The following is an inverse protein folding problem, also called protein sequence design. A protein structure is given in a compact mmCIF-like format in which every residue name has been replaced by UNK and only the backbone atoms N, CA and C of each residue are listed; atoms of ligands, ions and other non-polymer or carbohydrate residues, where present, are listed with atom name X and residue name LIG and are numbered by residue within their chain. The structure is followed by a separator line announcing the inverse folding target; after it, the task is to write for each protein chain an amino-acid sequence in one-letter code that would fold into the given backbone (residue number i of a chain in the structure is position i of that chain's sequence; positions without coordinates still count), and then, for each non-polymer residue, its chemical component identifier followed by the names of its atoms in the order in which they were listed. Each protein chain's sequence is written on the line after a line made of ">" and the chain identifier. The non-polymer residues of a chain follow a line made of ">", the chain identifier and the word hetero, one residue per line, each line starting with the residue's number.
data_IF_820669645079
#
_entry.id   IF_820669645079
#
_cell.length_a   1.000
_cell.length_b   1.000
_cell.length_c   1.000
_cell.angle_alpha   90.00
_cell.angle_beta   90.00
_cell.angle_gamma   90.00
#
_symmetry.space_group_name_H-M   'P 1'
#
loop_
_entity.id
_entity.type
_entity.pdbx_description
1 polymer ?
#
# COMPACT_ATOMS: atom_id res chain seq x y z
N UNK A 1 -9.54 5.09 -20.02
CA UNK A 1 -10.00 6.35 -19.28
C UNK A 1 -11.03 7.06 -19.98
N UNK A 2 -12.12 6.66 -19.60
CA UNK A 2 -13.61 6.99 -19.88
C UNK A 2 -14.05 8.73 -19.15
N UNK A 3 -14.37 9.76 -20.14
CA UNK A 3 -14.72 10.58 -19.16
C UNK A 3 -13.39 11.56 -18.97
N UNK A 4 -12.33 11.29 -19.83
CA UNK A 4 -11.08 12.47 -19.24
C UNK A 4 -11.38 13.48 -20.73
N UNK A 5 -11.47 14.64 -20.50
CA UNK A 5 -11.22 15.61 -21.72
C UNK A 5 -9.69 15.84 -22.36
N UNK A 6 -8.37 15.55 -21.36
CA UNK A 6 -7.08 15.99 -22.25
C UNK A 6 -7.22 17.46 -22.13
N UNK A 7 -8.13 18.29 -21.30
CA UNK A 7 -8.06 19.89 -22.14
C UNK A 7 -8.03 20.63 -20.54
N UNK A 8 -8.55 20.01 -19.07
CA UNK A 8 -8.41 20.52 -17.87
C UNK A 8 -7.94 19.40 -17.16
N UNK A 9 -7.27 19.81 -16.36
CA UNK A 9 -6.21 18.72 -15.17
C UNK A 9 -6.90 18.72 -14.66
N UNK A 10 -7.66 19.83 -13.62
CA UNK A 10 -8.55 19.86 -12.22
C UNK A 10 -9.67 18.82 -12.35
N UNK A 11 -10.29 19.26 -13.44
CA UNK A 11 -11.85 18.03 -13.91
C UNK A 11 -11.34 17.09 -14.52
N UNK A 12 -10.46 16.92 -14.91
CA UNK A 12 -9.77 15.11 -15.48
C UNK A 12 -9.09 14.66 -13.88
N UNK A 13 -8.38 15.37 -13.33
CA UNK A 13 -8.08 14.50 -11.98
C UNK A 13 -9.14 14.12 -11.30
N UNK A 14 -10.15 14.99 -10.80
CA UNK A 14 -11.63 14.37 -10.43
C UNK A 14 -12.37 13.45 -10.65
N UNK A 15 -12.24 13.63 -11.83
CA UNK A 15 -12.86 12.68 -13.24
C UNK A 15 -12.39 10.88 -12.77
N UNK A 16 -10.87 11.40 -13.07
CA UNK A 16 -10.34 9.97 -12.84
C UNK A 16 -10.81 9.41 -11.17
N UNK A 17 -10.54 10.42 -10.21
CA UNK A 17 -11.24 9.98 -8.57
C UNK A 17 -11.99 9.36 -8.77
N UNK A 18 -13.38 9.99 -9.33
CA UNK A 18 -14.22 9.67 -9.24
C UNK A 18 -15.04 8.17 -9.81
N UNK A 19 -14.20 8.22 -11.18
CA UNK A 19 -14.10 7.06 -12.03
C UNK A 19 -13.34 5.72 -11.04
N UNK A 20 -12.64 5.93 -10.05
CA UNK A 20 -12.18 4.88 -9.46
C UNK A 20 -12.92 4.25 -8.50
N UNK A 21 -13.45 5.73 -7.24
CA UNK A 21 -14.42 5.60 -6.70
C UNK A 21 -15.56 4.53 -6.58
N UNK A 22 -16.22 4.46 -8.01
CA UNK A 22 -17.25 3.90 -8.63
C UNK A 22 -16.46 2.37 -8.88
N UNK A 23 -15.33 2.21 -9.10
CA UNK A 23 -14.96 0.60 -9.42
C UNK A 23 -14.66 0.08 -8.25
N UNK A 24 -14.29 0.74 -7.31
CA UNK A 24 -13.83 0.48 -5.88
C UNK A 24 -15.36 -0.24 -5.14
N UNK A 25 -16.33 0.46 -5.28
CA UNK A 25 -17.77 0.48 -4.81
C UNK A 25 -18.62 -1.10 -5.60
N UNK A 26 -17.81 -1.01 -7.08
CA UNK A 26 -18.48 -1.85 -7.78
C UNK A 26 -17.96 -3.06 -7.07
N UNK A 27 -17.08 -3.35 -6.75
CA UNK A 27 -15.94 -4.34 -6.33
C UNK A 27 -16.72 -4.93 -4.74
N UNK A 28 -16.89 -3.88 -3.89
CA UNK A 28 -18.01 -4.05 -2.92
C UNK A 28 -19.37 -4.40 -2.98
N UNK A 29 -19.57 -4.02 -4.36
CA UNK A 29 -21.50 -4.58 -4.70
C UNK A 29 -21.07 -5.98 -4.98
N UNK A 30 -20.24 -6.63 -5.76
CA UNK A 30 -19.35 -7.53 -5.76
C UNK A 30 -19.39 -8.81 -4.70
N UNK A 31 -18.75 -8.36 -3.61
CA UNK A 31 -18.40 -8.80 -2.76
C UNK A 31 -19.86 -9.03 -1.96
N UNK A 32 -20.49 -8.23 -1.76
CA UNK A 32 -21.55 -8.43 -1.15
C UNK A 32 -22.62 -9.38 -1.67
N UNK A 33 -22.44 -9.65 -2.77
CA UNK A 33 -23.81 -10.18 -3.51
C UNK A 33 -23.13 -11.72 -3.09
N UNK A 34 -21.97 -11.62 -3.29
CA UNK A 34 -20.72 -13.31 -2.80
C UNK A 34 -21.11 -13.45 -1.28
N UNK A 35 -21.98 -12.39 -0.69
CA UNK A 35 -21.88 -12.94 0.92
C UNK A 35 -20.43 -13.14 1.58
N UNK A 36 -19.32 -11.80 0.97
CA UNK A 36 -18.15 -12.19 1.74
C UNK A 36 -18.19 -11.34 2.77
N UNK A 37 -17.95 -11.61 4.17
CA UNK A 37 -17.40 -11.19 5.29
C UNK A 37 -16.75 -9.94 5.26
N UNK A 38 -16.16 -9.00 6.07
CA UNK A 38 -15.41 -7.66 6.36
C UNK A 38 -13.98 -8.41 6.10
N UNK A 39 -13.52 -8.86 5.99
CA UNK A 39 -11.71 -9.49 6.05
C UNK A 39 -12.13 -9.98 4.54
N UNK A 40 -12.96 -10.93 3.69
CA UNK A 40 -12.95 -11.31 2.41
C UNK A 40 -13.15 -10.14 1.53
N UNK A 41 -13.86 -9.06 2.23
CA UNK A 41 -14.33 -7.86 1.60
C UNK A 41 -13.05 -6.96 0.87
N UNK A 42 -12.02 -7.02 2.25
CA UNK A 42 -10.95 -6.38 1.88
C UNK A 42 -10.20 -6.52 1.14
N UNK A 43 -9.89 -8.28 1.15
CA UNK A 43 -9.59 -8.79 0.33
C UNK A 43 -9.40 -8.74 -1.36
N UNK A 44 -10.59 -8.70 -1.38
CA UNK A 44 -11.17 -8.80 -2.32
C UNK A 44 -11.18 -7.02 -3.42
N UNK A 45 -11.15 -5.84 -2.13
CA UNK A 45 -10.71 -4.27 -2.83
C UNK A 45 -9.31 -4.28 -2.87
N UNK A 46 -8.48 -5.11 -1.97
CA UNK A 46 -6.94 -5.35 -2.14
C UNK A 46 -6.02 -5.67 -3.46
N UNK A 47 -7.11 -6.89 -3.74
CA UNK A 47 -6.44 -7.35 -5.07
C UNK A 47 -6.79 -6.87 -6.24
N UNK A 48 -7.78 -5.71 -6.37
CA UNK A 48 -8.19 -4.53 -7.43
C UNK A 48 -7.70 -3.82 -7.26
N UNK A 49 -6.71 -3.45 -5.90
CA UNK A 49 -5.76 -2.08 -5.84
C UNK A 49 -4.81 -2.66 -6.74
N UNK A 50 -4.04 -4.07 -6.55
CA UNK A 50 -2.73 -4.69 -6.69
C UNK A 50 -2.91 -4.58 -8.64
N UNK A 51 -4.30 -5.53 -9.15
CA UNK A 51 -4.68 -5.16 -10.79
C UNK A 51 -4.65 -3.93 -11.58
N UNK A 52 -5.11 -2.86 -10.52
CA UNK A 52 -4.51 -1.41 -10.83
C UNK A 52 -3.15 -0.96 -10.88
N UNK A 53 -2.96 -1.22 -10.07
CA UNK A 53 -1.14 -0.80 -10.17
C UNK A 53 -0.38 -1.77 -11.25
N UNK A 54 -0.72 -2.84 -12.08
CA UNK A 54 -0.06 -3.77 -12.84
C UNK A 54 -0.48 -3.19 -14.12
N UNK A 55 -1.97 -2.56 -14.28
CA UNK A 55 -2.24 -2.05 -15.12
C UNK A 55 -2.05 -0.36 -15.48
N UNK A 56 -1.22 0.20 -14.48
CA UNK A 56 -0.82 1.34 -14.14
C UNK A 56 0.45 1.14 -14.87
N UNK A 57 1.25 -0.15 -14.58
CA UNK A 57 2.78 -0.27 -14.62
C UNK A 57 2.71 -0.49 -16.03
N UNK A 58 2.59 -0.99 -16.33
CA UNK A 58 1.78 -1.23 -17.98
C UNK A 58 1.68 -0.01 -18.94
N UNK A 59 0.83 0.85 -18.74
CA UNK A 59 0.13 1.80 -19.18
C UNK A 59 1.07 3.39 -19.16
N UNK A 60 1.82 3.15 -17.97
CA UNK A 60 2.98 4.29 -17.98
C UNK A 60 3.59 3.61 -17.52
N UNK A 61 5.33 2.84 -18.46
CA UNK A 61 6.11 2.45 -17.54
C UNK A 61 7.17 3.31 -17.10
N UNK A 62 6.86 4.69 -17.48
CA UNK A 62 8.01 5.28 -16.98
C UNK A 62 7.61 5.91 -15.92
N UNK A 63 7.21 6.19 -15.25
CA UNK A 63 6.28 6.56 -13.89
C UNK A 63 6.56 5.93 -13.05
N UNK A 64 7.88 5.73 -12.33
CA UNK A 64 8.57 4.88 -11.40
C UNK A 64 7.76 4.54 -10.30
N UNK A 65 6.53 5.91 -9.63
CA UNK A 65 6.27 5.22 -8.34
C UNK A 65 5.31 4.38 -7.99
N UNK A 66 4.45 3.81 -9.49
CA UNK A 66 3.94 2.59 -9.43
C UNK A 66 4.52 1.38 -9.52
N UNK A 67 5.52 1.09 -9.75
CA UNK A 67 6.47 0.30 -9.41
C UNK A 67 6.61 -0.73 -8.46
N UNK A 68 7.16 0.65 -7.30
CA UNK A 68 7.35 -0.05 -6.16
C UNK A 68 5.90 -0.14 -5.29
N UNK A 69 4.97 1.19 -5.93
CA UNK A 69 3.35 1.01 -5.39
C UNK A 69 2.86 -0.51 -5.24
N UNK A 70 2.97 -1.35 -6.35
CA UNK A 70 2.28 -2.90 -6.42
C UNK A 70 2.66 -3.63 -5.30
N UNK A 71 4.27 -3.31 -4.90
CA UNK A 71 4.53 -4.13 -3.79
C UNK A 71 4.30 -3.73 -2.46
N UNK A 72 4.53 -2.12 -2.37
CA UNK A 72 4.27 -1.53 -0.71
C UNK A 72 2.60 -1.80 -0.79
N UNK A 73 1.02 -2.40 -2.32
CA UNK A 73 0.42 -2.72 -1.65
C UNK A 73 0.06 -4.20 -1.25
N UNK A 74 1.14 -5.07 -1.62
CA UNK A 74 1.05 -6.12 -1.22
C UNK A 74 1.12 -6.55 0.17
N UNK A 75 2.45 -5.21 0.42
CA UNK A 75 2.86 -5.40 1.73
C UNK A 75 1.57 -5.01 3.00
N UNK A 76 0.47 -4.46 2.79
CA UNK A 76 -0.16 -3.81 3.13
C UNK A 76 -1.43 -5.21 3.47
N UNK A 77 -1.18 -5.74 2.25
CA UNK A 77 -2.31 -6.97 1.69
C UNK A 77 -1.99 -8.21 3.03
N UNK A 78 -0.14 -8.26 2.70
CA UNK A 78 0.05 -9.33 3.98
C UNK A 78 -0.38 -8.53 5.28
N UNK A 79 -0.04 -7.47 5.67
CA UNK A 79 -0.67 -6.99 7.00
C UNK A 79 -2.11 -7.37 7.43
N UNK A 80 -2.84 -6.62 6.24
CA UNK A 80 -3.86 -6.76 6.49
C UNK A 80 -4.53 -8.11 7.14
N UNK A 81 -4.04 -9.65 5.72
CA UNK A 81 -4.49 -10.84 6.28
C UNK A 81 -3.98 -11.13 7.38
N UNK A 82 -3.11 -10.95 7.92
CA UNK A 82 -2.54 -10.96 9.54
C UNK A 82 -3.60 -10.33 10.59
N UNK A 83 -3.56 -9.10 10.08
CA UNK A 83 -4.42 -8.27 10.85
C UNK A 83 -6.17 -9.04 10.92
N UNK A 84 -6.27 -9.26 10.34
CA UNK A 84 -7.54 -10.35 10.33
C UNK A 84 -7.65 -11.48 11.08
N UNK A 85 -6.46 -12.51 11.20
CA UNK A 85 -6.50 -13.61 11.47
C UNK A 85 -6.19 -13.17 12.77
N UNK A 86 -5.55 -12.27 13.27
CA UNK A 86 -5.09 -11.84 15.02
C UNK A 86 -6.30 -11.74 15.37
N UNK A 87 -7.51 -10.99 14.41
CA UNK A 87 -8.75 -10.67 15.09
C UNK A 87 -9.62 -11.59 15.18
N UNK A 88 -9.50 -12.47 14.72
CA UNK A 88 -10.69 -13.38 14.43
C UNK A 88 -10.10 -15.04 15.83
N UNK A 89 -9.13 -14.70 15.60
CA UNK A 89 -8.48 -15.56 16.68
C UNK A 89 -8.86 -14.95 18.44
N UNK A 90 -8.48 -13.14 18.43
CA UNK A 90 -9.26 -12.74 19.62
C UNK A 90 -10.22 -12.73 20.09
N UNK A 91 -11.50 -12.77 18.68
CA UNK A 91 -12.39 -13.05 19.20
C UNK A 91 -13.53 -14.35 19.61
N UNK A 92 -12.11 -14.99 19.02
CA UNK A 92 -12.56 -17.02 19.18
C UNK A 92 -12.20 -17.39 20.61
N UNK A 93 -11.15 -16.47 21.28
CA UNK A 93 -11.06 -16.66 22.55
C UNK A 93 -11.40 -15.66 23.55
N UNK A 94 -12.13 -14.72 23.11
CA UNK A 94 -13.66 -13.96 24.01
C UNK A 94 -14.93 -14.60 23.86
N UNK A 95 -14.85 -15.30 22.86
CA UNK A 95 -16.48 -16.19 22.66
C UNK A 95 -16.31 -17.72 23.28
N UNK A 96 -15.07 -17.98 23.78
CA UNK A 96 -14.33 -19.51 24.29
C UNK A 96 -15.37 -19.56 25.87
N UNK A 97 -15.93 -20.58 26.17
CA UNK A 97 -16.31 -20.33 28.01
C UNK A 97 -15.42 -20.63 28.92
N UNK A 98 -14.04 -21.00 28.54
CA UNK A 98 -13.05 -21.75 29.69
C UNK A 98 -11.32 -22.03 29.62
N UNK A 99 -10.67 -21.38 28.58
CA UNK A 99 -9.35 -21.81 28.61
C UNK A 99 -8.41 -20.49 28.53
N UNK A 100 -8.48 -19.35 28.88
CA UNK A 100 -7.92 -18.54 29.43
C UNK A 100 -7.91 -17.92 31.33
N UNK A 101 -7.66 -18.93 31.79
CA UNK A 101 -7.05 -18.73 33.13
C UNK A 101 -6.14 -17.69 33.63
N UNK A 102 -5.91 -16.36 33.04
CA UNK A 102 -4.68 -15.51 33.00
C UNK A 102 -5.63 -15.02 34.42
N UNK A 103 -4.42 -15.82 35.99
CA UNK A 103 -4.72 -15.64 36.90
C UNK A 103 -4.57 -14.31 37.25
N UNK A 104 -5.74 -13.74 38.07
CA UNK A 104 -6.32 -12.49 38.48
C UNK A 104 -6.93 -11.06 37.73
N UNK A 105 -8.49 -11.41 37.49
CA UNK A 105 -9.14 -10.52 36.73
C UNK A 105 -10.50 -11.23 36.19
N UNK A 106 -11.41 -10.77 36.60
CA UNK A 106 -12.68 -11.57 36.46
C UNK A 106 -12.83 -12.31 34.65
N UNK A 107 -13.28 -13.41 34.26
CA UNK A 107 -13.18 -14.48 33.34
C UNK A 107 -14.01 -13.23 32.30
N UNK A 108 -14.86 -12.01 32.50
CA UNK A 108 -15.63 -11.56 31.62
C UNK A 108 -14.34 -10.14 31.63
N UNK A 109 -13.58 -9.68 32.47
CA UNK A 109 -12.22 -8.62 32.21
C UNK A 109 -11.70 -9.02 30.92
N UNK A 110 -11.31 -10.68 30.86
CA UNK A 110 -10.41 -10.58 29.92
C UNK A 110 -11.35 -10.86 28.96
N UNK A 111 -12.52 -11.33 28.68
CA UNK A 111 -13.04 -11.57 27.45
C UNK A 111 -13.22 -10.22 26.84
N UNK A 112 -13.59 -9.16 27.28
CA UNK A 112 -13.93 -7.87 26.85
C UNK A 112 -12.44 -7.23 26.96
N UNK A 113 -11.61 -7.82 26.95
CA UNK A 113 -9.99 -7.31 26.77
C UNK A 113 -9.50 -8.10 25.43
N UNK A 114 -9.79 -9.14 24.90
CA UNK A 114 -9.34 -9.93 23.99
C UNK A 114 -10.73 -9.48 22.58
N UNK A 115 -11.87 -9.47 23.20
CA UNK A 115 -12.51 -8.74 22.18
C UNK A 115 -12.04 -6.95 21.95
N UNK A 116 -12.10 -6.25 22.66
CA UNK A 116 -11.42 -4.62 22.91
C UNK A 116 -10.25 -4.56 21.56
N UNK A 117 -9.27 -5.89 22.17
CA UNK A 117 -7.97 -5.91 21.01
C UNK A 117 -8.60 -6.62 19.79
N UNK A 118 -9.48 -7.48 19.37
CA UNK A 118 -9.74 -7.85 18.65
C UNK A 118 -10.27 -6.35 17.49
N UNK A 119 -11.18 -5.88 18.24
CA UNK A 119 -12.10 -4.67 17.31
C UNK A 119 -11.03 -3.53 16.58
N UNK A 120 -9.69 -3.31 17.93
CA UNK A 120 -9.06 -2.15 17.56
C UNK A 120 -7.85 -3.14 16.56
N UNK A 121 -7.59 -3.96 16.03
CA UNK A 121 -6.89 -4.46 15.47
C UNK A 121 -7.62 -4.97 13.89
N UNK A 122 -8.87 -4.78 14.03
CA UNK A 122 -10.00 -4.69 12.78
C UNK A 122 -9.63 -3.24 12.38
N UNK A 123 -10.03 -1.94 13.15
CA UNK A 123 -9.97 -0.68 12.76
C UNK A 123 -8.70 -0.18 12.35
N UNK A 124 -7.78 -0.88 13.02
CA UNK A 124 -6.54 -0.88 12.40
C UNK A 124 -6.26 -0.93 11.06
N UNK A 125 -6.59 -2.47 10.84
CA UNK A 125 -7.00 -2.95 9.08
C UNK A 125 -7.64 -2.29 8.02
N UNK A 126 -8.73 -1.32 8.63
CA UNK A 126 -9.55 -1.26 7.56
C UNK A 126 -9.15 0.63 7.46
N UNK A 127 -8.74 1.29 8.41
CA UNK A 127 -7.98 2.46 8.30
C UNK A 127 -6.80 2.36 7.10
N UNK A 128 -5.70 1.47 7.08
CA UNK A 128 -4.96 0.93 6.15
C UNK A 128 -5.37 0.79 4.94
N UNK A 129 -6.19 0.54 4.93
CA UNK A 129 -7.00 0.02 3.72
C UNK A 129 -7.36 1.08 2.78
N UNK A 130 -8.24 2.14 3.62
CA UNK A 130 -8.54 3.41 3.23
C UNK A 130 -6.95 4.05 2.71
N UNK A 131 -6.51 4.19 3.62
CA UNK A 131 -5.06 4.74 3.36
C UNK A 131 -4.80 4.67 2.06
N UNK A 132 -4.66 2.96 1.70
CA UNK A 132 -4.00 2.72 0.55
C UNK A 132 -5.05 2.84 -0.89
N UNK A 133 -6.50 3.18 -0.36
CA UNK A 133 -7.33 3.33 -1.39
C UNK A 133 -7.06 4.79 -2.07
N UNK A 134 -7.16 5.73 -1.07
CA UNK A 134 -6.74 7.19 -1.24
C UNK A 134 -5.21 7.43 -2.21
N UNK A 135 -4.33 6.74 -1.56
CA UNK A 135 -2.93 6.72 -2.60
C UNK A 135 -3.31 6.27 -3.80
N UNK A 136 -3.62 5.16 -4.28
CA UNK A 136 -4.53 4.56 -5.09
C UNK A 136 -4.83 5.42 -6.03
N UNK A 137 -5.90 6.44 -5.63
CA UNK A 137 -6.43 7.19 -6.31
C UNK A 137 -5.77 8.47 -6.85
N UNK A 138 -5.33 9.01 -5.52
CA UNK A 138 -4.26 10.19 -5.91
C UNK A 138 -3.42 9.76 -6.87
N UNK A 139 -1.94 9.51 -6.43
CA UNK A 139 -0.79 9.30 -7.03
C UNK A 139 -1.28 8.41 -8.46
N UNK A 140 -2.35 7.39 -8.55
CA UNK A 140 -2.44 6.37 -9.47
C UNK A 140 -3.28 7.19 -10.40
N UNK A 141 -3.96 8.63 -10.49
CA UNK A 141 -4.69 9.50 -11.20
C UNK A 141 -3.80 10.10 -11.65
N UNK A 142 -2.49 10.96 -11.05
CA UNK A 142 -1.37 11.19 -10.87
C UNK A 142 -0.75 10.54 -12.56
N UNK A 143 -0.76 9.28 -12.14
CA UNK A 143 -0.41 8.74 -13.22
C UNK A 143 -0.61 8.49 -14.48
N UNK A 144 -1.70 8.31 -14.55
CA UNK A 144 -3.15 8.73 -15.55
C UNK A 144 -2.41 9.97 -16.58
N UNK A 145 -3.00 10.59 -15.48
CA UNK A 145 -2.61 12.59 -15.83
C UNK A 145 -1.09 12.66 -16.57
N UNK A 146 0.23 11.72 -16.10
CA UNK A 146 1.27 12.16 -16.46
C UNK A 146 1.39 11.41 -18.03
N UNK A 147 0.38 10.48 -18.30
CA UNK A 147 0.24 10.05 -19.58
C UNK A 147 -0.57 11.05 -20.77
N UNK A 148 -1.30 11.86 -20.31
CA UNK A 148 -2.23 12.38 -20.83
C UNK A 148 -1.77 13.83 -21.35
N UNK A 149 -0.94 14.57 -20.66
CA UNK A 149 -0.25 15.91 -20.31
C UNK A 149 0.59 16.06 -20.38
N UNK A 150 1.30 15.02 -19.87
CA UNK A 150 3.31 14.96 -19.91
C UNK A 150 4.04 15.79 -18.48
N UNK A 151 4.87 14.91 -17.96
CA UNK A 151 5.74 15.89 -16.94
C UNK A 151 5.74 17.42 -17.12
N UNK A 152 6.34 17.73 -18.19
CA UNK A 152 6.77 19.33 -17.91
C UNK A 152 5.26 20.26 -17.83
N UNK A 153 4.22 19.61 -17.93
CA UNK A 153 2.54 20.20 -18.12
C UNK A 153 2.38 20.31 -16.80
N UNK A 154 2.36 19.08 -16.24
CA UNK A 154 2.08 18.89 -14.74
C UNK A 154 3.17 19.70 -13.86
N UNK A 155 4.35 19.73 -13.95
CA UNK A 155 5.21 20.39 -13.13
C UNK A 155 4.90 21.86 -12.17
N UNK A 156 3.80 22.34 -13.44
CA UNK A 156 3.58 24.05 -13.09
C UNK A 156 1.92 23.75 -12.70
N UNK A 157 1.51 23.04 -12.85
CA UNK A 157 -0.48 22.37 -11.86
C UNK A 157 -0.69 22.97 -10.76
N UNK A 158 -1.87 23.57 -10.81
CA UNK A 158 -2.26 24.29 -9.70
C UNK A 158 -3.81 23.78 -9.48
N UNK A 159 -3.99 22.73 -8.98
CA UNK A 159 -5.57 22.21 -8.47
C UNK A 159 -5.39 21.18 -7.32
N UNK A 160 -6.38 21.05 -6.84
CA UNK A 160 -6.23 20.46 -5.50
C UNK A 160 -5.81 18.96 -5.70
N UNK A 161 -5.05 18.92 -4.73
CA UNK A 161 -3.87 16.78 -4.90
C UNK A 161 -2.75 17.33 -5.67
N UNK A 162 -2.63 18.20 -6.07
CA UNK A 162 -1.15 18.91 -6.78
C UNK A 162 -0.48 19.62 -5.49
N UNK A 163 0.27 18.76 -4.72
CA UNK A 163 1.11 19.73 -3.86
C UNK A 163 2.60 20.32 -4.34
N UNK A 164 3.33 20.93 -3.30
CA UNK A 164 4.62 21.22 -4.20
C UNK A 164 5.36 20.27 -4.15
N UNK A 165 5.18 19.03 -3.53
CA UNK A 165 6.54 17.74 -3.67
C UNK A 165 5.85 17.09 -4.89
N UNK A 166 4.71 16.91 -4.96
CA UNK A 166 3.87 16.34 -6.44
C UNK A 166 4.30 17.11 -7.68
N UNK A 167 4.66 18.07 -7.93
CA UNK A 167 5.16 19.28 -8.39
C UNK A 167 6.26 19.27 -8.98
N UNK A 168 7.50 18.80 -7.43
CA UNK A 168 8.61 18.83 -7.41
C UNK A 168 8.64 17.35 -8.30
N UNK A 169 7.85 16.28 -8.47
CA UNK A 169 8.24 14.85 -8.55
C UNK A 169 7.63 15.00 -10.57
N UNK A 170 6.82 15.92 -10.87
CA UNK A 170 6.76 15.95 -12.41
C UNK A 170 7.76 16.68 -12.70
N UNK A 171 8.76 17.40 -12.05
CA UNK A 171 9.95 18.24 -12.52
C UNK A 171 11.02 17.70 -12.66
N UNK A 172 11.32 16.82 -11.88
CA UNK A 172 12.24 15.72 -12.08
C UNK A 172 12.23 14.96 -13.13
N UNK A 173 10.56 14.33 -13.59
CA UNK A 173 10.24 13.14 -14.29
C UNK A 173 10.57 13.59 -15.86
N UNK A 174 10.25 14.96 -15.96
CA UNK A 174 10.53 15.99 -16.88
C UNK A 174 12.07 15.95 -17.25
N UNK A 175 12.77 16.07 -16.22
CA UNK A 175 14.32 15.91 -16.95
C UNK A 175 14.51 14.45 -16.74
N UNK A 176 14.30 13.91 -16.25
CA UNK A 176 14.24 12.26 -16.38
C UNK A 176 14.25 11.80 -17.82
N UNK A 177 12.81 11.93 -18.13
CA UNK A 177 12.44 12.23 -19.64
C UNK A 177 13.42 12.61 -20.86
N UNK A 178 13.77 13.93 -20.54
CA UNK A 178 15.03 14.84 -21.34
C UNK A 178 16.32 13.30 -21.68
N UNK A 179 16.71 13.02 -20.25
CA UNK A 179 18.19 12.26 -19.92
C UNK A 179 18.07 11.13 -20.72
N UNK A 180 16.46 10.70 -21.16
CA UNK A 180 16.31 9.15 -21.39
C UNK A 180 16.31 9.37 -23.08
N UNK A 181 15.58 10.40 -23.63
CA UNK A 181 15.85 11.15 -24.84
C UNK A 181 16.89 11.41 -25.33
N UNK A 182 18.16 11.88 -24.78
CA UNK A 182 19.51 11.96 -25.23
C UNK A 182 19.99 10.79 -25.13
N UNK A 183 19.79 9.61 -24.81
CA UNK A 183 20.50 8.20 -24.66
C UNK A 183 21.25 8.07 -23.75
N UNK A 184 20.78 9.10 -22.42
CA UNK A 184 22.10 8.87 -21.31
C UNK A 184 20.80 8.31 -19.69
N UNK A 185 21.20 6.84 -20.04
CA UNK A 185 20.05 6.11 -19.41
C UNK A 185 20.40 6.20 -17.90
N UNK A 186 21.80 6.06 -17.18
CA UNK A 186 22.04 6.82 -15.90
C UNK A 186 21.46 7.98 -15.13
N UNK A 187 21.34 8.98 -16.08
CA UNK A 187 20.95 9.66 -16.03
C UNK A 187 19.41 9.80 -15.37
N UNK A 188 18.80 9.43 -16.64
CA UNK A 188 17.33 9.00 -15.92
C UNK A 188 16.79 8.26 -15.27
N UNK A 189 17.86 6.80 -14.66
CA UNK A 189 17.50 6.30 -13.69
C UNK A 189 17.80 7.51 -12.40
N UNK A 190 18.78 7.93 -11.87
CA UNK A 190 18.73 8.76 -11.06
C UNK A 190 17.50 9.81 -10.85
N UNK A 191 17.40 10.56 -12.04
CA UNK A 191 16.77 12.01 -11.97
C UNK A 191 14.88 10.95 -11.64
N UNK A 192 14.66 9.91 -12.36
CA UNK A 192 13.47 9.21 -12.37
C UNK A 192 13.19 8.32 -10.78
N UNK A 193 14.09 7.92 -10.11
CA UNK A 193 14.23 7.36 -8.59
C UNK A 193 13.79 8.77 -7.43
N UNK A 194 14.59 10.06 -8.32
CA UNK A 194 14.46 11.26 -7.32
C UNK A 194 13.18 11.39 -7.39
N UNK A 195 12.08 11.80 -8.43
CA UNK A 195 11.07 11.87 -9.31
C UNK A 195 9.93 10.95 -8.61
N UNK A 196 10.09 9.68 -8.32
CA UNK A 196 9.44 8.98 -7.38
C UNK A 196 9.74 9.08 -6.08
N UNK A 197 10.50 9.55 -5.23
CA UNK A 197 10.70 9.65 -3.96
C UNK A 197 9.87 11.27 -3.58
N UNK A 198 10.07 12.26 -4.35
CA UNK A 198 9.06 13.22 -4.55
C UNK A 198 7.63 13.26 -4.52
N UNK A 199 7.04 12.06 -5.29
CA UNK A 199 6.35 11.79 -5.45
C UNK A 199 5.53 10.89 -3.94
N UNK A 200 6.27 9.66 -3.79
CA UNK A 200 6.23 9.42 -2.41
C UNK A 200 6.19 10.04 -0.89
N UNK A 201 6.80 11.41 -1.39
CA UNK A 201 7.10 12.09 -0.12
C UNK A 201 5.46 13.30 -0.52
N UNK A 202 4.71 13.79 -1.63
CA UNK A 202 3.48 13.75 -1.80
C UNK A 202 2.53 12.83 -1.23
N UNK A 203 2.34 11.68 -1.34
CA UNK A 203 1.90 10.19 -0.80
C UNK A 203 1.65 10.21 0.66
N UNK A 204 2.91 10.43 0.92
CA UNK A 204 2.88 10.40 2.59
C UNK A 204 2.71 11.31 3.59
N UNK A 205 2.72 12.34 2.62
CA UNK A 205 2.09 14.02 3.45
C UNK A 205 0.72 13.77 3.41
N UNK A 206 -0.39 12.99 2.35
CA UNK A 206 -1.62 13.28 2.38
C UNK A 206 -2.17 11.98 3.79
N UNK A 207 -1.34 10.90 3.61
CA UNK A 207 -1.48 9.76 4.24
C UNK A 207 -1.33 10.38 6.24
N UNK A 208 -1.12 11.55 6.29
CA UNK A 208 -0.68 12.46 7.36
C UNK A 208 -2.31 11.75 9.09
N UNK A 209 -3.11 12.59 7.63
CA UNK A 209 -4.56 12.42 8.38
C UNK A 209 -4.92 11.05 8.83
N UNK A 210 -4.43 9.99 8.37
CA UNK A 210 -4.86 8.83 8.96
C UNK A 210 -3.40 8.35 9.62
N UNK A 211 -2.76 8.85 9.76
CA UNK A 211 -1.54 9.03 11.17
C UNK A 211 -1.62 9.37 12.68
N UNK A 212 -2.15 10.13 12.08
CA UNK A 212 -2.95 11.49 13.14
C UNK A 212 -4.18 10.80 13.96
N UNK A 213 -4.57 9.98 13.47
CA UNK A 213 -5.96 8.93 14.09
C UNK A 213 -5.48 8.84 15.53
N UNK A 214 -6.04 8.73 16.85
CA UNK A 214 -5.20 8.29 17.94
C UNK A 214 -5.34 6.77 17.68
N UNK A 215 -5.97 6.05 17.29
CA UNK A 215 -5.90 4.17 17.29
C UNK A 215 -4.37 4.23 16.55
N UNK A 216 -3.77 4.32 15.30
CA UNK A 216 -3.18 4.18 14.36
C UNK A 216 -1.47 5.11 14.74
N UNK A 217 -1.95 6.03 16.14
CA UNK A 217 -0.45 6.49 16.83
C UNK A 217 -0.39 5.41 17.71
N UNK A 218 -1.42 4.80 18.37
CA UNK A 218 -1.07 3.79 19.31
C UNK A 218 -0.92 2.35 18.42
N UNK A 219 -1.18 2.03 17.35
CA UNK A 219 -0.60 0.97 16.74
C UNK A 219 0.73 1.18 16.28
N UNK A 220 1.37 2.18 15.60
CA UNK A 220 2.60 2.47 15.17
C UNK A 220 3.61 2.50 16.53
N UNK A 221 3.34 3.00 17.79
CA UNK A 221 3.99 2.71 19.07
C UNK A 221 3.86 1.50 19.27
N UNK A 222 2.89 1.11 19.68
CA UNK A 222 3.09 -0.52 19.99
C UNK A 222 3.83 -1.63 18.76
N UNK A 223 3.81 -1.33 17.00
CA UNK A 223 4.55 -2.17 16.31
C UNK A 223 6.39 -1.56 16.39
N UNK A 224 6.05 -0.74 16.86
CA UNK A 224 7.76 -0.13 17.18
C UNK A 224 7.73 -0.62 18.11
N UNK A 225 7.42 -0.79 19.27
CA UNK A 225 7.99 -1.71 20.50
C UNK A 225 7.65 -3.11 20.31
N UNK A 226 6.83 -3.68 20.27
CA UNK A 226 7.17 -4.86 19.83
C UNK A 226 8.73 -5.32 18.80
N UNK A 227 8.63 -4.81 17.83
CA UNK A 227 9.82 -4.48 16.60
C UNK A 227 10.99 -4.54 17.43
N UNK A 228 11.63 -3.61 18.66
CA UNK A 228 12.56 -3.16 19.23
C UNK A 228 13.20 -3.86 20.35
N UNK A 229 11.84 -4.56 20.98
CA UNK A 229 11.92 -5.28 22.45
C UNK A 229 11.77 -6.81 22.10
N UNK A 230 11.15 -7.04 21.07
CA UNK A 230 11.07 -8.80 21.09
C UNK A 230 11.54 -8.94 19.40
N UNK A 231 11.33 -8.23 18.21
CA UNK A 231 11.87 -8.47 16.70
C UNK A 231 10.85 -8.92 15.94
N UNK A 232 9.04 -8.73 16.72
CA UNK A 232 8.59 -9.47 16.33
C UNK A 232 7.23 -7.96 16.27
N UNK A 233 7.15 -7.56 14.87
CA UNK A 233 6.24 -6.30 14.74
C UNK A 233 4.66 -6.96 14.35
N UNK A 234 3.77 -6.34 14.81
CA UNK A 234 2.32 -6.86 14.52
C UNK A 234 2.08 -6.36 13.13
N UNK A 235 2.74 -5.20 12.42
CA UNK A 235 2.89 -5.18 10.96
C UNK A 235 4.36 -5.02 10.41
N UNK A 236 4.85 -5.82 9.31
CA UNK A 236 6.04 -5.44 8.91
C UNK A 236 6.04 -3.93 8.64
N UNK A 237 7.34 -3.18 8.75
CA UNK A 237 7.10 -2.34 7.91
C UNK A 237 8.53 -2.25 7.06
N UNK A 238 8.73 -3.38 6.49
CA UNK A 238 9.19 -3.92 5.51
C UNK A 238 8.83 -4.18 4.02
N UNK A 239 9.57 -3.42 2.65
CA UNK A 239 8.93 -3.70 1.95
C UNK A 239 8.58 -5.03 1.42
N UNK A 240 7.98 -6.00 1.32
CA UNK A 240 8.09 -7.37 0.51
C UNK A 240 7.92 -7.25 -1.26
N UNK A 241 9.20 -7.76 -1.62
CA UNK A 241 9.21 -7.43 -3.41
C UNK A 241 8.95 -9.68 -3.02
N UNK A 242 7.57 -9.90 -2.95
CA UNK A 242 7.54 -11.18 -3.66
C UNK A 242 5.46 -11.39 -3.53
N UNK A 243 4.92 -12.44 -3.90
CA UNK A 243 3.47 -12.06 -3.78
C UNK A 243 3.23 -13.11 -2.19
N UNK A 244 3.33 -13.80 -1.69
CA UNK A 244 3.35 -14.71 -0.59
C UNK A 244 4.71 -14.75 0.28
N UNK A 245 5.10 -14.37 1.59
CA UNK A 245 6.17 -14.71 1.94
C UNK A 245 6.32 -16.18 2.31
N UNK A 246 5.13 -16.97 2.38
CA UNK A 246 4.73 -18.24 3.44
C UNK A 246 5.21 -19.54 1.79
N UNK A 247 4.09 -18.87 0.95
CA UNK A 247 4.19 -19.69 -0.43
C UNK A 247 5.87 -19.29 -1.45
N UNK A 248 6.34 -18.49 -1.33
CA UNK A 248 7.44 -17.87 -1.99
C UNK A 248 8.64 -19.17 -1.09
N UNK A 249 8.81 -19.67 -0.03
CA UNK A 249 9.86 -20.04 0.27
C UNK A 249 11.26 -19.51 -0.06
N UNK A 250 11.33 -17.96 0.61
CA UNK A 250 12.46 -17.31 0.49
C UNK A 250 13.03 -16.72 -0.95
N UNK A 251 12.39 -17.41 -1.87
CA UNK A 251 12.48 -16.24 -3.19
C UNK A 251 12.11 -15.14 -3.42
N UNK A 252 11.40 -14.43 -2.24
CA UNK A 252 10.72 -13.15 -2.50
C UNK A 252 12.14 -12.27 -1.56
N UNK A 253 11.87 -11.25 -1.85
CA UNK A 253 12.69 -9.87 -1.57
C UNK A 253 12.30 -9.07 -0.03
N UNK A 254 12.53 -9.38 1.17
CA UNK A 254 12.07 -7.91 2.00
C UNK A 254 13.27 -7.09 1.85
N UNK A 255 13.33 -5.68 1.77
CA UNK A 255 13.80 -5.01 2.05
C UNK A 255 13.40 -4.30 3.12
N UNK A 256 14.19 -3.70 3.88
CA UNK A 256 14.56 -3.77 5.22
C UNK A 256 14.23 -2.12 5.18
N UNK A 257 13.49 -2.19 6.64
CA UNK A 257 12.99 -0.64 6.74
C UNK A 257 14.34 0.17 7.32
N UNK A 258 15.33 1.21 6.90
CA UNK A 258 16.24 1.92 7.65
C UNK A 258 16.38 2.02 9.02
N UNK A 259 17.36 2.68 9.32
CA UNK A 259 17.23 2.05 10.70
C UNK A 259 16.87 3.94 11.26
N UNK A 260 16.07 3.72 12.47
CA UNK A 260 15.70 5.14 12.96
C UNK A 260 14.50 5.60 12.07
N UNK A 261 13.96 4.58 11.26
CA UNK A 261 12.75 5.05 10.04
C UNK A 261 11.34 4.14 10.86
N UNK A 262 11.35 3.84 12.25
CA UNK A 262 10.46 3.01 12.94
C UNK A 262 9.51 3.83 13.23
N UNK A 263 9.08 4.82 13.72
CA UNK A 263 8.33 5.54 14.44
C UNK A 263 7.40 5.97 12.68
N UNK A 264 6.23 5.59 12.38
CA UNK A 264 5.84 5.36 11.31
C UNK A 264 4.47 6.86 11.47
N UNK A 265 4.62 7.48 12.76
CA UNK A 265 3.59 8.87 12.70
C UNK A 265 4.26 9.86 11.86
N UNK A 266 5.66 9.83 12.04
CA UNK A 266 6.73 10.75 11.61
C UNK A 266 6.19 11.02 9.78
N UNK A 267 6.53 11.91 9.23
CA UNK A 267 6.61 12.36 7.66
C UNK A 267 7.76 11.30 6.97
N UNK A 268 8.74 11.56 7.55
CA UNK A 268 10.51 11.60 7.01
C UNK A 268 10.60 10.18 7.13
N UNK A 269 9.91 9.44 7.99
CA UNK A 269 11.02 8.25 8.14
C UNK A 269 9.98 7.02 7.36
N UNK A 270 8.55 7.44 6.77
CA UNK A 270 7.96 7.13 5.41
C UNK A 270 8.45 7.26 4.70
N UNK A 271 8.94 8.84 4.27
CA UNK A 271 9.08 9.02 3.08
C UNK A 271 10.64 8.03 3.17
N UNK A 272 11.67 8.06 4.00
CA UNK A 272 13.15 7.09 3.79
C UNK A 272 12.79 6.14 4.18
N UNK A 273 11.79 5.08 4.17
CA UNK A 273 11.23 4.00 4.21
C UNK A 273 10.62 3.79 2.20
N UNK A 274 9.92 4.51 1.90
CA UNK A 274 9.66 4.92 0.68
C UNK A 274 10.95 4.66 -0.23
N UNK A 275 11.83 5.70 -0.21
CA UNK A 275 12.65 5.89 -0.89
C UNK A 275 14.25 5.05 -0.78
N UNK A 276 14.21 4.06 0.57
CA UNK A 276 14.78 2.89 0.35
C UNK A 276 14.54 1.92 -0.87
N UNK A 277 12.92 1.91 -0.72
CA UNK A 277 12.43 0.82 -1.76
C UNK A 277 12.08 1.14 -3.14
N UNK A 278 12.15 2.53 -3.48
CA UNK A 278 12.40 3.11 -4.76
C UNK A 278 13.93 3.02 -5.13
N UNK A 279 15.14 3.04 -4.55
CA UNK A 279 16.66 3.11 -4.71
C UNK A 279 16.87 1.81 -5.21
N UNK A 280 16.19 1.05 -4.14
CA UNK A 280 16.53 -0.77 -4.39
C UNK A 280 15.76 -1.21 -5.96
N UNK A 281 14.52 -1.10 -5.63
CA UNK A 281 13.94 -1.38 -7.53
C UNK A 281 14.45 -1.05 -8.42
N UNK A 282 15.00 0.72 -8.32
CA UNK A 282 15.28 0.66 -9.40
C UNK A 282 16.96 0.31 -9.74
N UNK A 283 17.73 -0.01 -8.75
CA UNK A 283 19.04 -0.92 -8.99
C UNK A 283 18.94 -2.15 -9.03
N UNK A 284 17.44 -2.53 -9.39
CA UNK A 284 17.33 -4.51 -9.43
C UNK A 284 17.01 -4.09 -11.22
N UNK A 285 16.04 -3.25 -11.31
CA UNK A 285 15.69 -2.97 -12.71
C UNK A 285 16.60 -2.75 -13.98
N UNK A 286 17.86 -2.20 -13.47
CA UNK A 286 19.06 -1.50 -14.05
C UNK A 286 19.97 -3.00 -14.60
N UNK A 287 19.35 -4.49 -13.89
CA UNK A 287 19.80 -6.05 -14.22
C UNK A 287 18.58 -6.69 -14.97
N UNK A 288 19.35 -7.37 -16.38
CA UNK A 288 18.08 -8.15 -16.83
C UNK A 288 17.57 -9.33 -15.30
N UNK A 289 18.30 -10.24 -14.74
CA UNK A 289 17.72 -10.54 -13.86
C UNK A 289 16.67 -9.63 -12.77
N UNK A 290 17.24 -8.77 -12.23
CA UNK A 290 16.30 -8.27 -11.40
C UNK A 290 14.96 -7.40 -11.84
N UNK A 291 14.78 -7.13 -13.57
CA UNK A 291 14.10 -6.75 -14.10
C UNK A 291 13.06 -7.86 -14.44
N UNK A 292 13.59 -8.74 -14.77
CA UNK A 292 12.69 -9.84 -14.47
C UNK A 292 12.19 -10.44 -13.42
N UNK A 293 12.94 -10.46 -12.15
CA UNK A 293 12.21 -10.69 -11.13
C UNK A 293 11.20 -9.68 -10.47
N UNK A 294 11.19 -8.62 -10.96
CA UNK A 294 9.83 -7.89 -10.64
C UNK A 294 8.94 -8.23 -11.92
N UNK A 295 9.45 -8.60 -13.23
CA UNK A 295 7.86 -8.91 -13.68
C UNK A 295 7.24 -9.63 -13.47
N UNK A 296 8.39 -10.66 -12.67
CA UNK A 296 7.63 -12.40 -12.66
C UNK A 296 6.23 -11.99 -11.07
N UNK A 297 6.96 -11.30 -10.25
CA UNK A 297 6.13 -10.84 -9.07
C UNK A 297 4.89 -9.95 -9.06
N UNK A 298 4.94 -8.99 -10.30
CA UNK A 298 4.20 -8.19 -10.99
C UNK A 298 3.19 -8.58 -11.46
N UNK A 299 3.35 -9.40 -12.18
CA UNK A 299 2.51 -10.33 -13.02
C UNK A 299 1.32 -11.10 -11.82
N UNK A 300 1.62 -11.65 -10.87
CA UNK A 300 1.39 -12.46 -10.35
C UNK A 300 0.35 -11.91 -9.48
N UNK A 301 0.75 -10.43 -8.87
CA UNK A 301 0.32 -9.66 -7.97
C UNK A 301 -0.74 -9.18 -8.95
N UNK A 302 -0.28 -8.66 -9.92
CA UNK A 302 -1.73 -8.22 -10.68
C UNK A 302 -2.60 -9.17 -11.40
N UNK A 303 -2.53 -10.45 -11.63
CA UNK A 303 -3.31 -10.97 -11.90
C UNK A 303 -3.67 -12.20 -10.66
N UNK A 304 -3.84 -11.77 -9.23
CA UNK A 304 -4.43 -12.19 -8.32
C UNK A 304 -4.00 -13.94 -7.92
N UNK A 305 -2.72 -14.33 -8.15
CA UNK A 305 -2.44 -15.53 -8.52
C UNK A 305 -1.46 -15.80 -7.62
N UNK A 306 -2.17 -16.67 -6.52
CA UNK A 306 -1.25 -16.73 -5.38
C UNK A 306 -1.37 -15.92 -3.60
N UNK A 307 -2.05 -14.95 -3.88
CA UNK A 307 -1.91 -13.78 -3.28
C UNK A 307 -2.65 -14.00 -1.40
N UNK A 308 -1.80 -13.55 -0.55
CA UNK A 308 -1.65 -14.22 1.29
C UNK A 308 -3.38 -13.96 1.09
N UNK A 309 -4.06 -14.71 1.88
CA UNK A 309 -5.47 -14.71 2.67
C UNK A 309 -5.37 -14.84 4.16
N UNK A 310 -6.09 -14.30 4.37
CA UNK A 310 -6.86 -14.53 6.34
C UNK A 310 -6.77 -16.12 6.55
N UNK A 311 -6.67 -16.28 7.50
CA UNK A 311 -6.44 -18.03 8.18
C UNK A 311 -8.20 -17.29 9.08
N UNK A 312 -9.29 -17.74 8.34
CA UNK A 312 -10.50 -17.60 9.09
C UNK A 312 -11.39 -18.68 8.84
N UNK A 313 -11.55 -19.02 10.74
CA UNK A 313 -11.78 -20.40 11.14
C UNK A 313 -13.40 -20.62 10.57
N UNK A 314 -13.58 -21.69 9.59
CA UNK A 314 -15.29 -22.08 9.41
C UNK A 314 -15.84 -22.04 10.80
N UNK A 315 -17.04 -21.03 11.10
CA UNK A 315 -18.09 -21.54 11.81
C UNK A 315 -18.43 -22.82 11.69
N UNK A 316 -17.94 -23.50 12.98
CA UNK A 316 -18.67 -24.93 12.88
C UNK A 316 -20.02 -24.96 13.40
N UNK A 317 -21.32 -25.03 12.23
CA UNK A 317 -22.43 -24.96 12.54
C UNK A 317 -23.16 -25.46 13.67
N UNK A 318 -23.24 -24.93 14.84
CA UNK A 318 -24.54 -25.39 15.91
C UNK A 318 -25.88 -25.88 15.18
#
# INVERSE_FOLDING_TARGET
>A
MAGVSGKNQAEDFNKLNANLDRDIESVRNIAAAADYNEAKTAMAVNAFVLARYDALNKANPDFMWTQLGIFAANTVRIGLAESYTVADAMNTVASQPNELRLGRESDDGGRALAAGLGETVRTMANETLKGQLGVLKDVGSLALMHKIYGAESLSSATFEGMTPAARKSFELQADAERYRDRGDMEGFYIRQTRAAIEMGRHEQANLQKMWDQPVMTTFAKTNEFMRRYFGMPVVRPDIYIGVNPAADRGNGISIPMPDGAGDLTKLENRVAIAANGFRTINGMRQKPAGDAFIEYYQDRLGHSKGLVQPVLRRSVGI
#
